data_IF_134841060784
#
_entry.id   IF_134841060784
#
_cell.length_a   1.000
_cell.length_b   1.000
_cell.length_c   1.000
_cell.angle_alpha   90.00
_cell.angle_beta   90.00
_cell.angle_gamma   90.00
#
_symmetry.space_group_name_H-M   'P 1'
#
loop_
_entity.id
_entity.type
_entity.pdbx_description
1 polymer ?
#
# COMPACT_ATOMS: atom_id res chain seq x y z
N UNK A 1 -7.53 39.61 15.25
CA UNK A 1 -8.01 39.51 14.35
C UNK A 1 -9.38 39.08 14.49
N UNK A 2 -10.47 39.35 13.49
CA UNK A 2 -11.64 39.05 13.60
C UNK A 2 -11.69 37.77 12.70
N UNK A 3 -12.20 36.29 12.82
CA UNK A 3 -12.88 35.69 11.77
C UNK A 3 -14.20 35.61 11.93
N UNK A 4 -14.61 35.51 10.61
CA UNK A 4 -16.26 35.49 9.95
C UNK A 4 -15.89 34.53 9.32
N UNK A 5 -17.24 33.50 9.18
CA UNK A 5 -17.16 32.50 8.53
C UNK A 5 -18.08 32.97 7.34
N UNK A 6 -17.71 32.89 6.03
CA UNK A 6 -17.86 32.99 4.41
C UNK A 6 -18.66 31.76 4.13
N UNK A 7 -19.92 32.08 3.41
CA UNK A 7 -20.31 30.58 2.52
C UNK A 7 -19.39 30.66 1.22
N UNK A 8 -19.05 29.33 1.17
CA UNK A 8 -17.91 28.34 -0.10
C UNK A 8 -18.72 27.07 -0.18
N UNK A 9 -18.94 27.10 -1.44
CA UNK A 9 -19.09 25.60 -2.30
C UNK A 9 -18.66 25.97 -3.63
N UNK A 10 -17.66 27.08 -3.93
CA UNK A 10 -16.73 26.93 -4.96
C UNK A 10 -16.76 28.32 -5.84
N UNK A 11 -16.81 29.28 -5.08
CA UNK A 11 -15.90 30.72 -5.31
C UNK A 11 -14.67 30.96 -4.96
N UNK A 12 -13.55 29.78 -5.12
CA UNK A 12 -12.54 30.01 -4.95
C UNK A 12 -11.70 30.10 -3.90
N UNK A 13 -11.96 31.34 -2.92
CA UNK A 13 -11.23 31.64 -1.66
C UNK A 13 -11.32 31.10 -0.67
N UNK A 14 -10.39 30.23 -0.11
CA UNK A 14 -10.63 29.78 0.92
C UNK A 14 -10.34 30.51 2.26
N UNK A 15 -9.25 31.96 2.04
CA UNK A 15 -9.04 32.80 3.08
C UNK A 15 -8.98 33.85 2.30
N UNK A 16 -9.97 35.34 2.98
CA UNK A 16 -9.95 36.08 2.56
C UNK A 16 -9.90 37.62 3.69
N UNK A 17 -9.10 38.60 3.24
CA UNK A 17 -8.94 39.42 4.36
C UNK A 17 -9.68 40.68 3.78
N UNK A 18 -10.68 40.97 4.12
CA UNK A 18 -11.64 42.20 4.39
C UNK A 18 -11.53 43.31 5.31
N UNK A 19 -11.41 44.84 4.45
CA UNK A 19 -11.56 46.13 5.56
C UNK A 19 -13.06 46.22 6.06
N UNK A 20 -13.40 46.12 7.31
CA UNK A 20 -14.59 46.27 7.44
C UNK A 20 -14.41 47.70 8.38
N UNK A 21 -14.92 48.96 8.65
CA UNK A 21 -14.89 49.93 9.22
C UNK A 21 -13.64 50.26 9.90
N UNK A 22 -12.51 50.22 8.87
CA UNK A 22 -10.91 50.57 9.28
C UNK A 22 -10.25 49.31 10.24
N UNK A 23 -10.69 48.02 10.07
CA UNK A 23 -10.40 47.20 10.56
C UNK A 23 -10.32 45.97 10.18
N UNK A 24 -9.34 45.24 9.80
CA UNK A 24 -8.86 43.87 8.96
C UNK A 24 -9.61 42.96 9.83
N UNK A 25 -10.39 41.72 8.78
CA UNK A 25 -11.18 41.00 8.81
C UNK A 25 -10.96 39.91 8.95
N UNK A 26 -10.69 39.08 8.94
CA UNK A 26 -10.11 37.21 7.67
C UNK A 26 -11.66 36.55 8.08
N UNK A 27 -11.77 36.41 6.78
CA UNK A 27 -13.21 35.67 6.40
C UNK A 27 -12.66 34.23 5.98
N UNK A 28 -12.89 33.26 6.45
CA UNK A 28 -12.77 31.79 6.31
C UNK A 28 -13.94 31.44 6.11
N UNK A 29 -14.04 30.51 5.20
CA UNK A 29 -14.54 29.26 4.35
C UNK A 29 -15.02 28.00 5.56
N UNK A 30 -15.74 26.91 5.36
CA UNK A 30 -16.12 25.82 6.23
C UNK A 30 -15.20 24.73 5.68
N UNK A 31 -14.60 24.98 4.44
CA UNK A 31 -13.83 24.17 3.49
C UNK A 31 -12.52 24.73 3.85
N UNK A 32 -12.24 25.65 4.84
CA UNK A 32 -10.51 25.68 5.58
C UNK A 32 -10.63 24.51 6.76
N UNK A 33 -10.01 23.72 6.33
CA UNK A 33 -9.50 22.63 7.49
C UNK A 33 -8.59 22.05 7.87
N UNK A 34 -7.99 21.57 9.35
CA UNK A 34 -6.77 21.10 9.22
C UNK A 34 -6.83 19.39 8.93
N UNK A 35 -5.69 19.38 7.94
CA UNK A 35 -4.67 17.37 7.62
C UNK A 35 -4.10 17.53 8.88
N UNK A 36 -4.66 16.66 9.53
CA UNK A 36 -3.14 15.74 10.20
C UNK A 36 -2.75 14.72 9.41
N UNK A 37 -1.66 14.38 9.41
CA UNK A 37 -0.90 13.65 8.68
C UNK A 37 0.52 13.31 8.54
N UNK A 38 1.21 12.36 8.71
CA UNK A 38 2.67 11.87 8.73
C UNK A 38 3.20 12.20 7.21
N UNK A 39 4.22 13.00 7.19
CA UNK A 39 5.43 13.20 5.93
C UNK A 39 5.93 11.52 6.16
N UNK A 40 5.36 11.39 4.45
CA UNK A 40 6.37 9.91 4.36
C UNK A 40 7.78 10.05 4.36
N UNK A 41 8.03 11.29 3.75
CA UNK A 41 9.60 11.54 3.50
C UNK A 41 10.68 12.16 4.74
N UNK A 42 9.69 12.11 5.86
CA UNK A 42 10.40 13.15 6.92
C UNK A 42 10.65 12.21 8.06
N UNK A 43 9.04 11.76 8.12
CA UNK A 43 8.72 10.99 9.18
C UNK A 43 7.64 11.69 10.46
N UNK A 44 8.03 13.09 9.99
CA UNK A 44 7.47 14.11 10.71
C UNK A 44 5.49 14.08 10.61
N UNK A 45 4.96 14.58 12.27
CA UNK A 45 3.83 14.64 12.14
C UNK A 45 3.41 16.34 11.38
N UNK A 46 2.78 16.23 10.47
CA UNK A 46 2.53 17.43 9.67
C UNK A 46 0.88 17.90 10.17
N UNK A 47 0.36 19.07 10.54
CA UNK A 47 -0.92 19.26 11.06
C UNK A 47 -1.31 20.88 9.85
N UNK A 48 -0.94 21.01 9.00
CA UNK A 48 -1.28 22.30 8.07
C UNK A 48 -3.11 22.53 7.52
N UNK A 49 -2.85 23.57 7.98
CA UNK A 49 -4.43 24.19 7.65
C UNK A 49 -4.67 24.76 6.05
N UNK A 50 -5.59 24.57 5.67
CA UNK A 50 -5.82 25.11 4.10
C UNK A 50 -7.24 24.37 3.72
N UNK A 51 -7.35 24.73 2.39
CA UNK A 51 -8.28 24.69 1.56
C UNK A 51 -8.76 22.91 1.54
N UNK A 52 -9.62 22.67 1.27
CA UNK A 52 -10.25 21.07 1.79
C UNK A 52 -9.50 20.81 -0.24
N UNK A 53 -9.76 21.70 -1.06
CA UNK A 53 -9.46 20.85 -2.47
C UNK A 53 -8.02 21.29 -2.67
N UNK A 54 -7.67 22.22 -2.11
CA UNK A 54 -6.09 22.47 -2.38
C UNK A 54 -4.99 21.04 -2.26
N UNK A 55 -6.11 20.47 -0.94
CA UNK A 55 -4.88 19.10 -0.04
C UNK A 55 -5.74 18.03 -1.13
N UNK A 56 -6.41 18.05 -2.26
CA UNK A 56 -7.08 17.27 -3.11
C UNK A 56 -5.83 16.35 -3.87
N UNK A 57 -4.84 17.47 -4.79
CA UNK A 57 -3.93 16.67 -4.90
C UNK A 57 -2.93 15.64 -4.22
N UNK A 58 -2.18 16.35 -3.16
CA UNK A 58 -1.71 15.06 -2.31
C UNK A 58 -1.79 14.51 -1.26
N UNK A 59 -3.79 14.52 -1.26
CA UNK A 59 -3.80 13.38 -0.69
C UNK A 59 -4.80 12.42 -1.60
N UNK A 60 -4.86 12.63 -3.00
CA UNK A 60 -4.96 11.69 -3.85
C UNK A 60 -3.47 11.39 -4.29
N UNK A 61 -2.55 11.84 -4.22
CA UNK A 61 -1.45 11.04 -4.23
C UNK A 61 -0.26 9.92 -3.32
N UNK A 62 -0.94 10.27 -2.20
CA UNK A 62 -0.77 9.62 -0.84
C UNK A 62 -2.18 8.28 -1.07
N UNK A 63 -2.97 8.28 -1.30
CA UNK A 63 -4.39 7.52 -1.65
C UNK A 63 -3.37 6.32 -3.01
N UNK A 64 -2.50 6.96 -4.18
CA UNK A 64 -1.99 6.25 -5.25
C UNK A 64 -0.45 5.55 -4.54
N UNK A 65 0.01 6.11 -3.59
CA UNK A 65 1.32 5.69 -3.13
C UNK A 65 0.60 4.37 -2.27
N UNK A 66 -0.53 4.41 -1.22
CA UNK A 66 -0.54 3.44 -0.58
C UNK A 66 -1.29 2.30 -1.60
N UNK A 67 -1.97 2.56 -2.60
CA UNK A 67 -2.18 1.42 -3.82
C UNK A 67 -0.73 0.88 -4.31
N UNK A 68 0.06 1.34 -4.28
CA UNK A 68 1.71 0.75 -5.01
C UNK A 68 1.96 0.18 -4.27
N UNK A 69 1.87 0.23 -2.35
CA UNK A 69 2.62 -0.50 -1.67
C UNK A 69 1.82 -1.87 -1.26
N UNK A 70 0.69 -1.66 -1.42
CA UNK A 70 -0.57 -3.03 -1.33
C UNK A 70 0.25 -4.05 -2.80
N UNK A 71 0.45 -3.70 -3.51
CA UNK A 71 0.32 -4.36 -4.96
C UNK A 71 2.01 -4.91 -4.92
N UNK A 72 2.96 -3.99 -4.49
CA UNK A 72 4.05 -4.85 -4.17
C UNK A 72 3.80 -5.86 -3.29
N UNK A 73 3.48 -5.69 -1.94
CA UNK A 73 3.24 -6.74 -1.26
C UNK A 73 2.91 -7.82 -1.74
N UNK A 74 1.67 -8.09 -2.61
CA UNK A 74 1.07 -9.25 -2.98
C UNK A 74 2.01 -9.71 -4.71
N UNK A 75 2.82 -8.49 -5.07
CA UNK A 75 3.73 -9.17 -5.85
C UNK A 75 4.82 -9.78 -5.47
N UNK A 76 5.55 -9.42 -3.79
CA UNK A 76 6.32 -10.19 -3.38
C UNK A 76 6.01 -11.61 -2.97
N UNK A 77 4.73 -11.57 -2.70
CA UNK A 77 4.36 -13.16 -2.16
C UNK A 77 3.68 -13.54 -3.41
N UNK A 78 3.66 -13.50 -4.07
CA UNK A 78 3.89 -14.25 -5.97
C UNK A 78 4.85 -14.95 -6.22
N UNK A 79 6.06 -13.91 -6.20
CA UNK A 79 7.51 -14.51 -6.31
C UNK A 79 7.96 -15.49 -5.31
N UNK A 80 6.97 -15.54 -3.69
CA UNK A 80 7.77 -16.60 -2.63
C UNK A 80 7.31 -17.87 -2.67
N UNK A 81 5.55 -17.68 -3.27
CA UNK A 81 4.58 -18.66 -3.47
C UNK A 81 5.89 -19.63 -4.77
N UNK A 82 5.89 -18.89 -6.01
CA UNK A 82 6.42 -19.60 -6.88
C UNK A 82 7.81 -20.13 -6.78
N UNK A 83 8.67 -19.44 -6.10
CA UNK A 83 9.95 -19.98 -5.08
C UNK A 83 10.17 -21.41 -4.17
N UNK A 84 8.38 -20.86 -3.55
CA UNK A 84 8.40 -22.16 -2.75
C UNK A 84 8.13 -23.72 -3.81
N UNK A 85 7.23 -22.72 -4.68
CA UNK A 85 6.37 -24.43 -5.83
C UNK A 85 7.61 -25.06 -6.32
N UNK A 86 8.54 -24.16 -6.66
CA UNK A 86 10.01 -25.04 -7.32
C UNK A 86 10.73 -25.53 -6.43
N UNK A 87 11.26 -24.64 -5.35
CA UNK A 87 11.28 -25.72 -4.30
C UNK A 87 10.97 -27.52 -4.25
N UNK A 88 9.57 -27.73 -3.91
CA UNK A 88 8.72 -28.45 -3.87
C UNK A 88 8.56 -29.60 -4.74
N UNK A 89 8.62 -28.89 -5.71
CA UNK A 89 9.04 -30.07 -7.13
C UNK A 89 10.53 -30.46 -7.25
N UNK A 90 11.70 -29.89 -6.62
CA UNK A 90 12.55 -29.93 -6.73
C UNK A 90 12.83 -31.28 -5.77
N UNK A 91 12.25 -31.11 -4.73
CA UNK A 91 12.47 -32.00 -3.45
C UNK A 91 11.76 -33.13 -3.76
N UNK A 92 10.37 -33.20 -4.39
CA UNK A 92 9.50 -34.38 -4.76
C UNK A 92 10.30 -35.31 -6.03
N UNK A 93 11.05 -34.68 -7.00
CA UNK A 93 11.99 -35.19 -8.07
C UNK A 93 12.92 -36.00 -7.56
N UNK A 94 13.57 -35.29 -6.26
CA UNK A 94 14.56 -36.19 -5.33
C UNK A 94 14.02 -37.56 -4.56
N UNK A 95 13.08 -37.10 -3.92
CA UNK A 95 12.44 -38.23 -3.50
C UNK A 95 12.02 -39.25 -4.56
N UNK A 96 11.51 -38.77 -5.47
CA UNK A 96 11.35 -40.04 -6.78
C UNK A 96 12.43 -40.76 -7.20
N UNK A 97 13.54 -40.19 -7.48
CA UNK A 97 15.18 -40.22 -7.54
C UNK A 97 15.35 -41.55 -6.36
N UNK A 98 15.49 -41.32 -5.26
CA UNK A 98 15.98 -41.49 -3.87
C UNK A 98 14.86 -43.08 -4.17
N UNK A 99 13.29 -43.07 -4.21
CA UNK A 99 12.43 -44.46 -4.28
C UNK A 99 13.09 -45.80 -5.87
N UNK A 100 13.16 -44.71 -6.81
CA UNK A 100 13.61 -45.66 -7.71
C UNK A 100 15.00 -46.42 -7.78
N UNK A 101 16.00 -45.66 -6.67
CA UNK A 101 17.30 -46.17 -6.17
C UNK A 101 17.05 -47.28 -5.46
N UNK A 102 16.51 -47.02 -4.92
CA UNK A 102 16.15 -48.86 -3.67
C UNK A 102 15.33 -50.04 -4.45
N UNK A 103 14.32 -49.71 -5.99
CA UNK A 103 13.82 -50.47 -6.65
C UNK A 103 15.01 -51.72 -7.80
N UNK A 104 15.92 -50.91 -7.72
CA UNK A 104 17.36 -51.16 -8.72
C UNK A 104 18.23 -51.66 -7.42
N UNK A 105 17.82 -52.26 -6.57
CA UNK A 105 18.90 -52.95 -5.58
C UNK A 105 18.22 -53.73 -4.66
N UNK A 106 16.89 -54.05 -5.14
CA UNK A 106 16.07 -55.38 -5.02
C UNK A 106 16.80 -56.85 -5.47
N UNK A 107 17.01 -57.45 -4.81
CA UNK A 107 17.53 -58.88 -5.81
C UNK A 107 16.50 -59.40 -6.61
N UNK A 108 16.87 -60.07 -7.77
CA UNK A 108 15.50 -60.61 -8.41
C UNK A 108 15.60 -61.68 -7.35
N UNK A 109 13.73 -61.55 -6.91
CA UNK A 109 13.36 -62.73 -5.95
C UNK A 109 12.85 -63.93 -7.03
N UNK A 110 13.70 -65.25 -6.31
CA UNK A 110 14.11 -66.21 -7.18
C UNK A 110 12.55 -66.89 -7.63
N UNK A 111 11.76 -66.87 -8.74
CA UNK A 111 11.01 -67.66 -9.37
C UNK A 111 11.36 -68.87 -9.29
N UNK A 112 11.09 -69.66 -7.89
CA UNK A 112 11.26 -70.72 -8.15
C UNK A 112 11.03 -72.25 -9.16
N UNK A 113 11.74 -72.45 -9.42
CA UNK A 113 11.46 -73.39 -10.88
C UNK A 113 10.81 -75.09 -10.51
N UNK A 114 9.88 -75.76 -11.03
CA UNK A 114 9.48 -76.70 -10.82
C UNK A 114 9.21 -77.78 -12.04
N UNK A 115 9.69 -78.19 -12.45
CA UNK A 115 9.80 -79.93 -13.36
C UNK A 115 9.21 -80.08 -14.55
#
# INVERSE_FOLDING_TARGET
>A
MKICVAECPLGAKCEELKMETGKSVLYRCPWYVQVLGMDPNTGQETGTWGCAIAWMPTLMINTANESRKGVAATQSFRNEIVKQGAQTQQMLLVAAQLANREKGNKPLEQIEICE
#
